data_IF_389325205787
#
_entry.id   IF_389325205787
#
_cell.length_a   1.000
_cell.length_b   1.000
_cell.length_c   1.000
_cell.angle_alpha   90.00
_cell.angle_beta   90.00
_cell.angle_gamma   90.00
#
_symmetry.space_group_name_H-M   'P 1'
#
loop_
_entity.id
_entity.type
_entity.pdbx_description
1 polymer ?
#
# COMPACT_ATOMS: atom_id res chain seq x y z
N UNK A 1 -19.42 14.91 -5.16
CA UNK A 1 -20.39 15.01 -7.08
C UNK A 1 -20.79 13.05 -7.00
N UNK A 2 -21.98 13.23 -6.90
CA UNK A 2 -22.43 12.29 -7.23
C UNK A 2 -22.54 10.96 -8.29
N UNK A 3 -21.73 9.73 -8.35
CA UNK A 3 -21.46 9.55 -9.46
C UNK A 3 -23.15 8.34 -10.73
N UNK A 4 -22.75 8.50 -11.74
CA UNK A 4 -23.80 8.33 -12.77
C UNK A 4 -23.97 7.29 -12.94
N UNK A 5 -25.04 6.44 -12.81
CA UNK A 5 -25.43 5.41 -13.15
C UNK A 5 -26.35 5.15 -14.47
N UNK A 6 -26.02 4.22 -14.84
CA UNK A 6 -26.51 4.03 -15.95
C UNK A 6 -27.01 2.09 -16.38
N UNK A 7 -28.30 2.28 -16.50
CA UNK A 7 -29.15 0.71 -16.59
C UNK A 7 -29.81 0.81 -18.10
N UNK A 8 -29.18 -0.22 -19.04
CA UNK A 8 -29.67 -0.72 -20.16
C UNK A 8 -30.46 -1.66 -19.94
N UNK A 9 -31.73 -1.50 -20.36
CA UNK A 9 -32.73 -2.83 -20.35
C UNK A 9 -33.44 -2.77 -21.09
N UNK A 10 -33.67 -4.07 -22.06
CA UNK A 10 -34.43 -4.02 -23.52
C UNK A 10 -34.90 -3.27 -23.93
N UNK A 11 -33.30 -2.65 -24.62
CA UNK A 11 -33.37 -1.25 -25.55
C UNK A 11 -33.70 -0.30 -24.66
N UNK A 12 -34.05 -0.07 -23.82
CA UNK A 12 -34.54 1.13 -23.17
C UNK A 12 -32.94 1.49 -22.42
N UNK A 13 -32.78 3.03 -21.75
CA UNK A 13 -31.79 3.74 -21.00
C UNK A 13 -32.35 4.42 -19.78
N UNK A 14 -32.19 4.05 -19.02
CA UNK A 14 -32.08 4.41 -17.28
C UNK A 14 -31.44 5.37 -16.77
N UNK A 15 -31.03 6.36 -16.81
CA UNK A 15 -30.21 7.35 -15.99
C UNK A 15 -30.26 7.81 -14.99
N UNK A 16 -29.73 7.44 -14.02
CA UNK A 16 -29.73 7.64 -12.29
C UNK A 16 -29.22 8.79 -12.27
N UNK A 17 -29.34 9.92 -11.34
CA UNK A 17 -28.65 11.18 -10.80
C UNK A 17 -29.24 11.36 -9.95
N UNK A 18 -28.42 10.90 -8.78
CA UNK A 18 -28.99 10.96 -7.54
C UNK A 18 -30.63 10.59 -7.01
N UNK A 19 -31.29 11.29 -6.78
CA UNK A 19 -32.69 10.46 -6.49
C UNK A 19 -33.19 11.25 -7.72
N UNK A 20 -33.14 11.27 -9.24
CA UNK A 20 -33.60 11.33 -10.41
C UNK A 20 -33.08 10.43 -11.05
N UNK A 21 -34.08 10.12 -12.10
CA UNK A 21 -34.06 8.93 -13.10
C UNK A 21 -35.12 9.58 -14.35
N UNK A 22 -34.11 9.70 -15.58
CA UNK A 22 -34.40 9.76 -16.75
C UNK A 22 -34.64 8.38 -17.50
N UNK A 23 -35.39 8.97 -18.31
CA UNK A 23 -35.87 7.53 -19.62
C UNK A 23 -35.11 7.86 -21.00
N UNK A 24 -34.69 6.52 -21.39
CA UNK A 24 -34.63 7.23 -23.27
C UNK A 24 -34.34 5.90 -24.05
N UNK A 25 -34.78 6.24 -24.94
CA UNK A 25 -34.96 5.25 -26.06
C UNK A 25 -33.93 4.76 -26.90
N UNK A 26 -33.21 6.16 -26.91
CA UNK A 26 -31.64 6.06 -27.49
C UNK A 26 -30.16 6.41 -26.71
N UNK A 27 -29.18 5.56 -27.04
CA UNK A 27 -28.22 5.26 -26.30
C UNK A 27 -27.69 6.99 -25.97
N UNK A 28 -27.73 7.15 -24.57
CA UNK A 28 -27.59 8.79 -23.38
C UNK A 28 -26.06 9.02 -24.18
N UNK A 29 -25.73 10.91 -23.87
CA UNK A 29 -24.72 10.83 -23.82
C UNK A 29 -24.12 11.44 -22.30
N UNK A 30 -23.58 10.66 -22.25
CA UNK A 30 -22.79 11.10 -20.52
C UNK A 30 -21.98 12.39 -20.64
N UNK A 31 -21.81 13.14 -19.21
CA UNK A 31 -21.65 13.99 -19.75
C UNK A 31 -20.29 14.07 -18.47
N UNK A 32 -20.21 12.79 -17.67
CA UNK A 32 -19.30 12.51 -16.33
C UNK A 32 -19.19 11.17 -16.77
N UNK A 33 -18.15 10.85 -15.79
CA UNK A 33 -17.38 9.26 -15.47
C UNK A 33 -18.82 8.23 -15.11
N UNK A 34 -19.61 7.31 -15.58
CA UNK A 34 -20.28 6.43 -15.38
C UNK A 34 -20.29 5.22 -15.02
N UNK A 35 -21.24 4.42 -14.10
CA UNK A 35 -21.28 3.03 -14.14
C UNK A 35 -22.76 2.68 -15.19
N UNK A 36 -22.21 1.78 -15.66
CA UNK A 36 -23.01 1.44 -16.79
C UNK A 36 -23.27 -0.35 -16.74
N UNK A 37 -24.39 -0.90 -16.38
CA UNK A 37 -25.09 -1.61 -16.40
C UNK A 37 -26.14 -2.23 -17.23
N UNK A 38 -25.59 -3.49 -18.07
CA UNK A 38 -26.17 -3.55 -19.67
C UNK A 38 -26.95 -5.32 -19.16
N UNK A 39 -27.54 -5.43 -19.91
CA UNK A 39 -28.31 -7.03 -20.07
C UNK A 39 -28.04 -7.17 -21.52
N UNK A 40 -27.42 -6.33 -22.25
CA UNK A 40 -26.40 -6.66 -23.35
C UNK A 40 -28.10 -6.92 -24.82
N UNK A 41 -28.99 -6.69 -24.69
CA UNK A 41 -29.64 -6.81 -25.19
C UNK A 41 -29.91 -8.04 -26.06
N UNK A 42 -30.90 -9.04 -26.11
CA UNK A 42 -30.76 -10.31 -27.00
C UNK A 42 -28.95 -11.31 -26.29
N UNK A 43 -28.56 -11.21 -25.70
CA UNK A 43 -27.97 -11.91 -24.54
C UNK A 43 -28.58 -13.15 -24.24
N UNK A 44 -27.54 -14.25 -24.55
CA UNK A 44 -28.19 -15.43 -23.19
C UNK A 44 -27.25 -15.33 -22.51
N UNK A 45 -27.79 -15.55 -21.20
CA UNK A 45 -27.05 -16.11 -20.07
C UNK A 45 -27.82 -17.29 -19.61
N UNK A 46 -26.81 -17.83 -19.17
CA UNK A 46 -27.06 -19.34 -18.33
C UNK A 46 -25.72 -19.74 -17.53
N UNK A 47 -26.09 -20.92 -17.12
CA UNK A 47 -25.40 -21.89 -16.23
C UNK A 47 -25.00 -22.88 -16.96
N UNK A 48 -23.90 -23.54 -17.68
CA UNK A 48 -23.75 -24.65 -18.05
C UNK A 48 -22.66 -25.58 -17.59
N UNK A 49 -22.68 -26.80 -17.81
CA UNK A 49 -21.52 -28.08 -17.29
C UNK A 49 -21.29 -28.20 -18.21
N UNK A 50 -19.65 -28.35 -18.15
CA UNK A 50 -19.07 -28.88 -18.93
C UNK A 50 -17.66 -29.44 -18.55
N UNK A 51 -17.10 -30.47 -19.14
CA UNK A 51 -16.10 -31.68 -18.83
C UNK A 51 -14.71 -30.84 -19.33
N UNK A 52 -13.56 -30.72 -18.57
CA UNK A 52 -12.57 -31.05 -19.44
C UNK A 52 -11.49 -29.91 -18.71
N UNK A 53 -10.83 -29.02 -19.24
CA UNK A 53 -9.92 -27.54 -19.02
C UNK A 53 -10.85 -26.68 -19.28
N UNK A 54 -11.16 -25.86 -18.04
CA UNK A 54 -11.54 -24.84 -18.13
C UNK A 54 -11.17 -23.05 -19.15
N UNK A 55 -9.50 -22.87 -19.27
CA UNK A 55 -9.05 -22.44 -20.43
C UNK A 55 -10.13 -22.74 -21.84
N UNK A 56 -10.43 -23.86 -22.29
CA UNK A 56 -11.32 -23.69 -23.46
C UNK A 56 -12.78 -23.77 -22.95
N UNK A 57 -13.34 -23.04 -21.80
CA UNK A 57 -14.81 -22.89 -21.90
C UNK A 57 -15.50 -22.10 -22.75
N UNK A 58 -14.82 -20.99 -23.23
CA UNK A 58 -15.25 -19.72 -23.94
C UNK A 58 -15.72 -20.68 -25.49
N UNK A 59 -14.72 -21.76 -25.84
CA UNK A 59 -15.05 -22.51 -27.27
C UNK A 59 -15.97 -23.45 -27.21
N UNK A 60 -16.55 -24.01 -25.84
CA UNK A 60 -17.32 -24.99 -25.76
C UNK A 60 -18.24 -24.78 -25.39
N UNK A 61 -18.41 -23.12 -24.65
CA UNK A 61 -19.87 -22.81 -24.80
C UNK A 61 -20.50 -22.32 -26.16
N UNK A 62 -19.31 -21.96 -26.46
CA UNK A 62 -19.87 -20.83 -28.08
C UNK A 62 -20.55 -22.13 -28.93
N UNK A 63 -19.90 -23.65 -28.83
CA UNK A 63 -19.93 -24.56 -29.90
C UNK A 63 -21.29 -24.83 -29.23
N UNK A 64 -21.43 -25.40 -27.78
CA UNK A 64 -22.70 -25.83 -27.31
C UNK A 64 -23.97 -24.70 -27.71
N UNK A 65 -24.01 -24.02 -27.79
CA UNK A 65 -24.94 -22.80 -27.71
C UNK A 65 -25.06 -22.56 -29.58
N UNK A 66 -24.21 -22.76 -30.08
CA UNK A 66 -24.54 -23.13 -31.45
C UNK A 66 -25.43 -24.51 -32.15
N UNK A 67 -25.14 -25.33 -31.36
CA UNK A 67 -25.60 -26.84 -31.23
C UNK A 67 -27.08 -26.99 -30.80
N UNK A 68 -27.44 -26.10 -29.82
CA UNK A 68 -28.41 -25.99 -29.26
C UNK A 68 -29.56 -25.14 -30.25
N UNK A 69 -28.98 -23.99 -30.87
CA UNK A 69 -29.67 -23.02 -32.09
C UNK A 69 -29.76 -21.89 -31.15
N UNK A 70 -29.27 -21.56 -29.86
CA UNK A 70 -29.18 -20.22 -29.00
C UNK A 70 -28.86 -19.36 -29.39
N UNK A 71 -27.81 -19.81 -30.24
CA UNK A 71 -27.11 -18.38 -30.89
C UNK A 71 -26.86 -18.63 -32.47
N UNK A 72 -27.21 -17.63 -33.80
CA UNK A 72 -27.34 -17.81 -34.86
C UNK A 72 -25.97 -17.01 -35.38
N UNK A 73 -24.96 -15.95 -34.51
CA UNK A 73 -24.17 -14.85 -34.87
C UNK A 73 -22.84 -15.10 -34.20
N UNK A 74 -21.80 -14.69 -34.84
CA UNK A 74 -20.90 -14.81 -33.87
C UNK A 74 -21.16 -13.88 -32.20
N UNK A 75 -20.92 -14.77 -31.21
CA UNK A 75 -20.80 -13.96 -30.07
C UNK A 75 -19.86 -13.78 -29.19
N UNK A 76 -19.73 -12.57 -28.25
CA UNK A 76 -18.68 -12.48 -27.00
C UNK A 76 -19.35 -13.48 -26.34
N UNK A 77 -18.74 -13.93 -25.71
CA UNK A 77 -18.89 -14.85 -24.68
C UNK A 77 -17.91 -14.13 -23.28
N UNK A 78 -18.74 -13.89 -22.44
CA UNK A 78 -18.22 -13.11 -21.12
C UNK A 78 -18.62 -14.07 -20.09
N UNK A 79 -17.67 -14.74 -19.34
CA UNK A 79 -17.44 -15.39 -18.08
C UNK A 79 -17.59 -14.88 -16.87
N UNK A 80 -18.62 -14.96 -15.98
CA UNK A 80 -18.33 -14.00 -15.05
C UNK A 80 -18.25 -15.49 -13.61
N UNK A 81 -18.07 -16.40 -14.02
CA UNK A 81 -17.89 -17.26 -12.30
C UNK A 81 -17.94 -19.20 -13.38
N UNK A 82 -16.44 -19.32 -13.35
CA UNK A 82 -16.18 -21.03 -13.30
C UNK A 82 -16.65 -21.57 -11.85
N UNK A 83 -16.69 -22.68 -11.44
CA UNK A 83 -16.70 -23.93 -10.38
C UNK A 83 -16.70 -25.20 -11.18
N UNK A 84 -15.42 -25.95 -9.64
CA UNK A 84 -15.10 -27.01 -10.30
C UNK A 84 -16.38 -27.81 -9.77
N UNK A 85 -16.96 -29.37 -10.32
CA UNK A 85 -17.84 -29.65 -9.90
C UNK A 85 -17.82 -31.55 -10.46
N UNK A 86 -17.47 -32.12 -9.58
CA UNK A 86 -17.29 -33.62 -9.74
C UNK A 86 -16.06 -33.33 -10.56
N UNK A 87 -15.65 -34.17 -11.51
CA UNK A 87 -14.41 -34.31 -12.97
C UNK A 87 -15.06 -33.21 -13.65
N UNK A 88 -16.08 -32.55 -13.51
CA UNK A 88 -16.36 -31.60 -14.99
C UNK A 88 -16.33 -30.16 -13.91
N UNK A 89 -16.78 -28.67 -14.41
CA UNK A 89 -17.21 -27.51 -13.83
C UNK A 89 -18.85 -26.34 -14.62
N UNK A 90 -18.49 -26.11 -13.74
CA UNK A 90 -20.25 -25.22 -13.81
C UNK A 90 -19.19 -23.91 -14.77
N UNK A 91 -20.15 -22.90 -15.56
CA UNK A 91 -19.70 -21.74 -15.71
C UNK A 91 -20.82 -20.72 -15.70
N UNK A 92 -21.27 -20.17 -15.18
CA UNK A 92 -22.11 -18.81 -15.54
C UNK A 92 -21.45 -18.05 -16.46
N UNK A 93 -22.12 -17.46 -17.48
CA UNK A 93 -21.81 -17.16 -18.74
C UNK A 93 -22.84 -16.30 -19.39
N UNK A 94 -22.78 -15.01 -19.89
CA UNK A 94 -23.61 -14.42 -20.92
C UNK A 94 -23.27 -14.42 -22.59
N UNK A 95 -23.37 -14.73 -23.74
CA UNK A 95 -22.76 -14.95 -24.67
C UNK A 95 -23.70 -13.40 -25.17
N UNK A 96 -23.28 -12.99 -25.72
CA UNK A 96 -23.45 -11.23 -26.34
C UNK A 96 -23.43 -11.06 -28.08
N UNK A 97 -24.13 -11.07 -28.82
CA UNK A 97 -23.97 -11.03 -30.04
C UNK A 97 -22.63 -9.76 -30.21
N UNK A 98 -21.94 -10.05 -31.05
CA UNK A 98 -20.99 -9.53 -31.72
C UNK A 98 -20.88 -7.83 -31.89
N UNK A 99 -21.45 -7.92 -32.79
CA UNK A 99 -22.16 -6.55 -33.32
C UNK A 99 -22.83 -5.40 -32.00
N UNK A 100 -23.79 -6.19 -31.33
CA UNK A 100 -24.12 -5.56 -30.00
C UNK A 100 -22.89 -4.90 -29.20
N UNK A 101 -22.20 -6.50 -28.82
CA UNK A 101 -21.18 -5.84 -28.51
C UNK A 101 -20.48 -4.66 -28.65
N UNK A 102 -19.84 -5.06 -29.95
CA UNK A 102 -19.27 -3.71 -30.40
C UNK A 102 -19.60 -2.33 -30.35
N UNK A 103 -21.01 -2.71 -30.62
CA UNK A 103 -21.68 -0.94 -30.80
C UNK A 103 -21.75 -0.20 -29.44
N UNK A 104 -22.04 -1.30 -28.06
CA UNK A 104 -22.00 -0.89 -26.65
C UNK A 104 -20.60 -0.74 -26.22
N UNK A 105 -19.75 -1.37 -26.41
CA UNK A 105 -18.63 -1.00 -26.42
C UNK A 105 -17.85 0.31 -26.92
N UNK A 106 -18.21 0.24 -27.84
CA UNK A 106 -17.97 1.47 -29.08
C UNK A 106 -18.47 3.17 -28.39
N UNK A 107 -19.91 2.68 -28.36
CA UNK A 107 -20.66 4.22 -27.36
C UNK A 107 -19.80 4.25 -26.36
N UNK A 108 -19.39 3.03 -24.89
CA UNK A 108 -19.17 3.68 -23.55
C UNK A 108 -17.63 4.16 -23.88
N UNK A 109 -16.69 3.56 -24.97
CA UNK A 109 -15.69 4.63 -25.13
C UNK A 109 -15.46 5.60 -25.42
N UNK A 110 -16.18 5.99 -26.63
CA UNK A 110 -16.61 7.31 -26.94
C UNK A 110 -17.04 8.39 -26.02
N UNK A 111 -17.72 8.00 -25.01
CA UNK A 111 -18.25 9.08 -24.26
C UNK A 111 -16.90 9.92 -23.99
N UNK A 112 -17.12 11.33 -23.09
CA UNK A 112 -15.93 11.71 -22.84
C UNK A 112 -15.06 11.99 -21.66
N UNK A 113 -16.01 11.15 -20.77
CA UNK A 113 -15.36 10.10 -19.18
C UNK A 113 -15.30 9.12 -19.65
N UNK A 114 -14.80 8.11 -18.50
CA UNK A 114 -14.65 6.40 -18.68
C UNK A 114 -15.70 6.00 -18.44
N UNK A 115 -16.47 4.95 -18.92
CA UNK A 115 -17.35 4.54 -18.26
C UNK A 115 -17.27 2.65 -17.79
N UNK A 116 -17.63 2.81 -17.01
CA UNK A 116 -17.54 1.40 -16.69
C UNK A 116 -18.88 0.37 -16.68
N UNK A 117 -18.39 -1.19 -17.73
CA UNK A 117 -19.51 -1.51 -18.32
C UNK A 117 -19.59 -2.81 -17.22
N UNK A 118 -20.65 -3.04 -17.12
CA UNK A 118 -21.06 -4.27 -16.55
C UNK A 118 -21.93 -5.36 -16.95
N UNK A 119 -22.11 -6.19 -17.02
CA UNK A 119 -23.35 -7.36 -17.29
C UNK A 119 -24.04 -7.17 -16.47
N UNK A 120 -25.32 -7.54 -16.21
CA UNK A 120 -26.63 -7.67 -15.05
C UNK A 120 -26.09 -9.20 -14.41
N UNK A 121 -25.62 -9.97 -15.12
CA UNK A 121 -25.21 -11.41 -14.43
C UNK A 121 -24.04 -11.49 -13.59
N UNK A 122 -23.08 -10.50 -13.80
CA UNK A 122 -21.95 -10.48 -13.40
C UNK A 122 -22.12 -9.68 -12.13
N UNK A 123 -23.23 -8.51 -11.87
CA UNK A 123 -23.65 -7.43 -10.51
C UNK A 123 -24.02 -8.89 -9.67
N UNK A 124 -25.20 -9.81 -10.45
CA UNK A 124 -25.78 -10.71 -9.28
C UNK A 124 -25.23 -11.57 -8.78
N UNK A 125 -24.22 -12.38 -9.83
CA UNK A 125 -23.23 -13.46 -9.29
C UNK A 125 -22.57 -12.45 -8.14
N UNK A 126 -21.95 -11.50 -7.93
CA UNK A 126 -21.16 -10.65 -6.87
C UNK A 126 -21.57 -10.83 -5.09
N UNK A 127 -22.58 -10.52 -5.27
CA UNK A 127 -24.26 -10.61 -4.49
C UNK A 127 -24.39 -11.37 -3.41
N UNK A 128 -23.99 -13.20 -4.12
CA UNK A 128 -24.09 -14.09 -3.79
C UNK A 128 -23.20 -14.60 -2.64
N UNK A 129 -23.42 -15.57 -1.53
CA UNK A 129 -23.11 -16.10 -1.13
C UNK A 129 -23.90 -17.69 -1.19
N UNK A 130 -23.35 -18.67 -0.51
CA UNK A 130 -24.03 -20.13 -0.19
C UNK A 130 -25.14 -19.92 0.13
N UNK A 131 -26.19 -20.81 -0.07
CA UNK A 131 -27.67 -20.46 0.91
C UNK A 131 -28.17 -19.16 0.38
N UNK A 132 -27.95 -17.99 -0.42
CA UNK A 132 -28.28 -16.92 -0.78
C UNK A 132 -28.75 -16.78 -2.26
N UNK A 133 -30.04 -16.61 -2.74
CA UNK A 133 -30.15 -16.38 -4.39
C UNK A 133 -30.31 -15.00 -4.01
N UNK A 134 -30.83 -13.99 -5.89
CA UNK A 134 -30.98 -13.09 -6.33
C UNK A 134 -32.00 -13.32 -7.39
N UNK A 135 -33.56 -12.30 -7.38
CA UNK A 135 -33.82 -12.15 -8.21
C UNK A 135 -33.92 -10.76 -8.59
N UNK A 136 -33.81 -10.45 -9.62
CA UNK A 136 -33.55 -9.24 -10.44
C UNK A 136 -34.44 -8.91 -11.42
N UNK A 137 -35.52 -7.83 -10.68
CA UNK A 137 -36.67 -6.94 -12.00
C UNK A 137 -36.26 -6.22 -12.23
N UNK A 138 -35.99 -6.29 -14.08
CA UNK A 138 -35.47 -5.39 -14.46
C UNK A 138 -36.45 -5.19 -15.69
N UNK A 139 -37.37 -3.74 -15.73
CA UNK A 139 -38.73 -3.59 -16.58
C UNK A 139 -39.96 -5.39 -17.05
N UNK A 140 -39.37 -6.10 -18.03
CA UNK A 140 -40.28 -6.89 -18.37
C UNK A 140 -39.41 -8.30 -18.28
N UNK A 141 -38.36 -8.18 -17.87
CA UNK A 141 -37.46 -9.08 -17.69
C UNK A 141 -37.31 -9.55 -16.34
N UNK A 142 -37.24 -10.99 -15.94
CA UNK A 142 -37.47 -11.05 -14.35
C UNK A 142 -35.68 -12.26 -14.75
N UNK A 143 -35.03 -12.34 -13.95
CA UNK A 143 -33.80 -13.11 -13.73
C UNK A 143 -33.19 -13.57 -12.13
N UNK A 144 -33.08 -15.04 -12.11
CA UNK A 144 -33.07 -15.79 -10.46
C UNK A 144 -31.90 -16.14 -11.12
N UNK A 145 -30.96 -16.01 -9.48
CA UNK A 145 -29.60 -16.63 -9.42
C UNK A 145 -29.22 -17.18 -8.22
N UNK A 146 -28.96 -18.56 -8.03
CA UNK A 146 -28.80 -18.68 -6.88
C UNK A 146 -27.42 -19.45 -6.41
N UNK A 147 -26.82 -19.54 -5.50
CA UNK A 147 -25.61 -19.84 -5.72
C UNK A 147 -25.92 -21.42 -4.37
N UNK A 148 -26.12 -22.25 -4.58
CA UNK A 148 -25.84 -23.61 -3.60
C UNK A 148 -24.77 -23.96 -3.21
N UNK A 149 -24.23 -25.41 -2.26
CA UNK A 149 -23.33 -25.82 -1.69
C UNK A 149 -22.34 -26.00 -3.08
N UNK A 150 -23.19 -27.06 -3.67
CA UNK A 150 -22.12 -27.64 -5.20
C UNK A 150 -23.03 -27.31 -6.48
N UNK A 151 -23.40 -26.62 -6.30
CA UNK A 151 -24.28 -25.81 -7.55
C UNK A 151 -24.22 -24.48 -7.86
N UNK A 152 -24.76 -24.01 -9.32
CA UNK A 152 -25.18 -22.83 -9.33
C UNK A 152 -26.41 -22.77 -10.09
N UNK A 153 -28.00 -22.20 -9.82
CA UNK A 153 -28.67 -22.58 -10.75
C UNK A 153 -29.14 -21.16 -11.49
N UNK A 154 -29.08 -20.65 -12.65
CA UNK A 154 -29.58 -19.55 -13.09
C UNK A 154 -31.05 -19.75 -14.05
N UNK A 155 -31.84 -18.97 -13.83
CA UNK A 155 -33.21 -18.45 -14.47
C UNK A 155 -33.42 -17.22 -15.38
N UNK A 156 -33.92 -17.08 -16.50
CA UNK A 156 -34.30 -15.84 -16.65
C UNK A 156 -35.28 -16.00 -17.31
N UNK A 157 -36.53 -15.21 -17.65
CA UNK A 157 -37.74 -15.41 -18.43
C UNK A 157 -37.89 -13.43 -18.39
N UNK A 158 -39.26 -13.85 -19.68
CA UNK A 158 -39.46 -12.39 -20.14
C UNK A 158 -40.67 -12.03 -20.44
N UNK A 159 -41.69 -11.08 -19.64
CA UNK A 159 -42.96 -10.87 -19.99
C UNK A 159 -42.97 -10.53 -21.03
N UNK A 160 -44.51 -11.08 -21.45
CA UNK A 160 -44.92 -10.37 -22.75
C UNK A 160 -44.99 -8.45 -22.92
N UNK A 161 -45.66 -8.10 -21.42
CA UNK A 161 -45.33 -6.35 -21.33
C UNK A 161 -45.04 -6.37 -20.02
N UNK A 162 -45.70 -5.09 -19.48
CA UNK A 162 -44.98 -4.36 -18.04
C UNK A 162 -46.36 -4.21 -17.03
N UNK A 163 -47.36 -4.99 -17.88
CA UNK A 163 -48.79 -5.01 -17.17
C UNK A 163 -48.67 -5.60 -15.88
N UNK A 164 -48.69 -5.47 -14.86
CA UNK A 164 -48.60 -6.29 -13.98
C UNK A 164 -49.32 -7.94 -13.91
N UNK A 165 -50.63 -8.61 -14.65
CA UNK A 165 -51.02 -9.47 -14.68
C UNK A 165 -49.96 -10.36 -15.84
N UNK A 166 -48.77 -9.79 -16.81
CA UNK A 166 -47.79 -10.22 -17.48
C UNK A 166 -46.72 -10.93 -16.28
N UNK A 167 -46.28 -9.87 -15.77
CA UNK A 167 -45.38 -9.89 -14.88
C UNK A 167 -45.95 -11.12 -13.78
N UNK A 168 -46.95 -10.76 -13.18
CA UNK A 168 -47.12 -11.88 -12.11
C UNK A 168 -47.13 -13.43 -12.79
N UNK A 169 -47.74 -13.62 -14.08
CA UNK A 169 -48.17 -15.02 -14.35
C UNK A 169 -46.31 -15.02 -14.87
N UNK A 170 -45.12 -14.86 -15.66
CA UNK A 170 -44.12 -14.95 -15.85
C UNK A 170 -43.21 -14.95 -14.46
N UNK A 171 -43.04 -14.16 -13.55
CA UNK A 171 -42.74 -14.39 -12.39
C UNK A 171 -43.31 -16.15 -11.43
N UNK A 172 -44.47 -16.01 -11.43
CA UNK A 172 -45.08 -17.65 -10.91
C UNK A 172 -44.36 -18.53 -12.22
N UNK A 173 -44.70 -18.74 -13.03
CA UNK A 173 -43.81 -19.80 -13.94
C UNK A 173 -42.23 -19.88 -13.86
N UNK A 174 -41.37 -18.64 -13.14
CA UNK A 174 -40.27 -19.02 -13.55
C UNK A 174 -40.23 -19.22 -11.95
N UNK A 175 -40.61 -18.83 -10.63
CA UNK A 175 -40.65 -19.55 -9.79
C UNK A 175 -40.95 -21.27 -9.23
N UNK A 176 -41.61 -21.46 -10.35
CA UNK A 176 -41.98 -22.93 -10.42
C UNK A 176 -40.40 -23.47 -11.12
N UNK A 177 -39.92 -23.14 -11.69
CA UNK A 177 -39.18 -23.62 -12.48
C UNK A 177 -37.75 -23.64 -11.69
N UNK A 178 -37.73 -22.64 -11.45
CA UNK A 178 -36.57 -22.68 -10.19
C UNK A 178 -36.37 -23.66 -9.17
N UNK A 179 -37.82 -23.33 -8.55
CA UNK A 179 -37.88 -24.39 -7.52
C UNK A 179 -37.79 -26.37 -7.72
N UNK A 180 -38.25 -26.34 -8.92
CA UNK A 180 -37.69 -27.86 -9.89
C UNK A 180 -36.33 -28.12 -9.89
N UNK A 181 -35.77 -26.71 -10.29
CA UNK A 181 -34.31 -26.83 -10.51
C UNK A 181 -33.76 -27.36 -9.43
N UNK A 182 -33.85 -26.54 -8.08
CA UNK A 182 -33.17 -26.79 -6.90
C UNK A 182 -33.89 -28.09 -6.30
N UNK A 183 -35.10 -28.61 -6.60
CA UNK A 183 -35.62 -29.73 -5.83
C UNK A 183 -34.78 -31.32 -6.59
N UNK A 184 -34.48 -31.01 -7.67
CA UNK A 184 -33.27 -32.04 -8.01
C UNK A 184 -32.37 -32.55 -7.67
N UNK A 185 -31.87 -31.73 -6.86
CA UNK A 185 -30.45 -31.94 -6.16
C UNK A 185 -30.67 -32.48 -4.91
N UNK A 186 -30.55 -33.59 -4.43
CA UNK A 186 -30.73 -34.67 -3.25
C UNK A 186 -29.92 -34.21 -2.19
N UNK A 187 -28.72 -33.25 -1.92
CA UNK A 187 -28.21 -32.71 -1.27
C UNK A 187 -28.16 -31.42 -1.31
N UNK A 188 -28.90 -30.69 -1.04
CA UNK A 188 -29.13 -29.17 -0.95
C UNK A 188 -30.36 -28.87 -0.30
N UNK A 189 -29.83 -29.43 1.13
CA UNK A 189 -30.51 -29.15 2.46
C UNK A 189 -30.42 -28.09 3.34
N UNK A 190 -29.53 -27.09 2.53
CA UNK A 190 -29.13 -25.78 3.13
C UNK A 190 -30.22 -24.81 3.27
N UNK A 191 -31.13 -24.14 3.99
CA UNK A 191 -32.02 -22.95 3.75
C UNK A 191 -31.40 -21.82 3.17
N UNK A 192 -32.11 -22.00 1.88
CA UNK A 192 -32.28 -20.60 0.67
C UNK A 192 -32.86 -19.83 1.31
N UNK A 193 -32.17 -18.32 0.97
CA UNK A 193 -33.15 -17.26 0.92
C UNK A 193 -33.03 -16.34 -0.47
N UNK A 194 -33.55 -15.76 -1.12
CA UNK A 194 -34.31 -15.27 -2.24
C UNK A 194 -34.00 -13.53 -1.52
N UNK A 195 -33.19 -12.84 -2.13
CA UNK A 195 -33.19 -11.31 -2.11
C UNK A 195 -34.37 -10.82 -3.31
N UNK A 196 -35.18 -9.93 -3.06
CA UNK A 196 -35.49 -9.54 -4.68
C UNK A 196 -35.35 -7.91 -4.60
N UNK A 197 -34.63 -7.81 -5.88
CA UNK A 197 -34.32 -6.40 -6.74
C UNK A 197 -35.10 -6.06 -7.50
N UNK A 198 -35.89 -4.95 -7.75
CA UNK A 198 -36.31 -4.45 -8.97
C UNK A 198 -35.91 -3.31 -8.83
N UNK A 199 -34.95 -3.30 -10.20
CA UNK A 199 -34.65 -1.58 -11.06
C UNK A 199 -35.38 -0.62 -10.43
N UNK A 200 -36.60 -0.82 -11.36
CA UNK A 200 -37.53 0.49 -11.29
C UNK A 200 -39.00 -0.19 -11.33
N UNK A 201 -39.76 0.26 -9.94
CA UNK A 201 -41.22 0.16 -9.79
C UNK A 201 -41.90 1.60 -9.93
N UNK A 202 -43.04 1.69 -10.00
CA UNK A 202 -43.86 2.84 -10.51
C UNK A 202 -44.54 2.76 -9.16
N UNK A 203 -44.80 3.90 -8.29
CA UNK A 203 -45.35 4.88 -7.02
C UNK A 203 -47.03 4.22 -7.45
N UNK A 204 -47.60 2.82 -6.92
CA UNK A 204 -49.24 2.89 -7.29
C UNK A 204 -50.20 3.78 -7.17
N UNK A 205 -51.29 4.22 -7.48
CA UNK A 205 -52.31 4.88 -7.76
C UNK A 205 -52.87 5.18 -6.25
N UNK A 206 -53.93 5.96 -5.57
CA UNK A 206 -54.27 6.27 -4.31
C UNK A 206 -54.60 4.86 -3.96
N UNK A 207 -54.48 4.10 -2.95
CA UNK A 207 -54.67 3.03 -2.14
C UNK A 207 -54.58 1.39 -3.00
N UNK A 208 -53.27 1.09 -3.99
CA UNK A 208 -52.72 0.50 -4.47
C UNK A 208 -51.88 -0.40 -3.71
N UNK A 209 -51.18 -1.75 -3.81
CA UNK A 209 -50.02 -2.18 -3.38
C UNK A 209 -49.07 -2.03 -4.37
N UNK A 210 -47.68 -1.91 -4.11
CA UNK A 210 -46.56 -1.69 -4.83
C UNK A 210 -46.53 -3.27 -5.76
N UNK A 211 -46.51 -3.28 -7.23
CA UNK A 211 -46.37 -4.09 -7.48
C UNK A 211 -45.37 -5.17 -7.50
N UNK A 212 -44.48 -4.45 -7.35
CA UNK A 212 -42.46 -5.43 -6.59
C UNK A 212 -43.20 -6.53 -5.35
N UNK A 213 -44.21 -5.49 -4.58
CA UNK A 213 -44.21 -6.29 -3.41
C UNK A 213 -45.62 -7.47 -3.57
N UNK A 214 -46.49 -7.19 -4.24
CA UNK A 214 -47.36 -8.47 -5.14
C UNK A 214 -46.34 -9.46 -6.25
N UNK A 215 -45.48 -9.02 -6.71
CA UNK A 215 -45.01 -10.22 -7.80
C UNK A 215 -43.98 -10.99 -6.44
N UNK A 216 -42.98 -10.12 -5.63
CA UNK A 216 -42.14 -10.84 -4.55
C UNK A 216 -43.15 -12.38 -3.33
N UNK A 217 -44.47 -11.71 -3.47
CA UNK A 217 -45.47 -12.54 -2.77
C UNK A 217 -45.83 -13.78 -3.29
N UNK A 218 -46.01 -13.68 -4.90
CA UNK A 218 -46.67 -15.15 -6.07
C UNK A 218 -44.55 -15.23 -6.04
N UNK A 219 -43.79 -15.13 -6.25
CA UNK A 219 -42.47 -15.36 -6.26
C UNK A 219 -42.62 -16.42 -4.48
N UNK A 220 -42.78 -16.13 -4.07
CA UNK A 220 -42.42 -16.79 -2.63
C UNK A 220 -43.63 -17.45 -2.33
N UNK A 221 -44.80 -17.52 -2.63
CA UNK A 221 -45.57 -18.58 -2.71
C UNK A 221 -45.84 -20.00 -3.66
N UNK A 222 -45.29 -19.47 -5.18
CA UNK A 222 -44.76 -20.54 -5.57
C UNK A 222 -43.44 -21.33 -5.67
N UNK A 223 -42.51 -20.83 -5.76
CA UNK A 223 -41.31 -21.48 -4.99
C UNK A 223 -41.35 -21.97 -3.77
N UNK A 224 -42.05 -21.51 -2.67
CA UNK A 224 -41.95 -22.15 -1.35
C UNK A 224 -40.69 -21.74 -0.69
N UNK A 225 -39.90 -20.43 -0.84
CA UNK A 225 -38.39 -19.61 -0.38
C UNK A 225 -39.50 -18.89 0.41
N UNK A 226 -38.48 -18.01 1.29
CA UNK A 226 -38.30 -16.99 1.69
C UNK A 226 -37.93 -15.61 1.16
N UNK A 227 -38.93 -14.86 0.64
CA UNK A 227 -38.12 -13.96 0.22
C UNK A 227 -37.89 -12.27 0.33
N UNK A 228 -37.12 -11.48 0.36
CA UNK A 228 -37.06 -10.24 1.09
C UNK A 228 -36.62 -9.60 0.53
N UNK A 229 -37.14 -7.98 -0.05
CA UNK A 229 -36.46 -7.14 -0.83
C UNK A 229 -35.47 -6.56 -0.17
N UNK A 230 -33.96 -6.16 -1.41
CA UNK A 230 -33.22 -5.29 -0.92
C UNK A 230 -33.48 -3.91 -0.60
N UNK A 231 -32.81 -3.00 -0.04
CA UNK A 231 -33.11 -1.72 0.57
C UNK A 231 -33.37 -0.91 -0.62
N UNK A 232 -34.79 -0.44 -0.72
CA UNK A 232 -35.39 0.61 -1.87
C UNK A 232 -35.34 2.21 -1.91
N UNK A 233 -34.74 2.75 -2.73
CA UNK A 233 -35.01 4.47 -2.61
C UNK A 233 -35.92 4.91 -3.23
N UNK A 234 -36.52 5.82 -3.00
CA UNK A 234 -36.82 6.53 -4.04
C UNK A 234 -36.11 7.26 -4.74
N UNK A 235 -37.06 7.14 -5.61
CA UNK A 235 -36.49 8.15 -7.17
C UNK A 235 -37.70 8.81 -7.90
N UNK A 236 -37.35 9.80 -8.16
CA UNK A 236 -38.30 11.12 -9.17
C UNK A 236 -37.90 11.12 -10.64
N UNK A 237 -38.95 10.55 -11.38
CA UNK A 237 -38.70 11.21 -12.96
C UNK A 237 -38.49 12.51 -13.55
N UNK A 238 -38.70 13.17 -14.65
CA UNK A 238 -38.67 14.07 -15.22
C UNK A 238 -39.88 15.02 -15.12
N UNK A 239 -41.15 13.75 -14.98
CA UNK A 239 -42.43 14.58 -14.63
C UNK A 239 -42.66 14.47 -13.17
N UNK A 240 -42.19 14.23 -12.20
CA UNK A 240 -42.04 14.13 -11.10
C UNK A 240 -42.97 12.77 -10.65
N UNK A 241 -43.04 11.78 -11.04
CA UNK A 241 -43.61 10.93 -10.79
C UNK A 241 -42.57 9.66 -9.85
N UNK A 242 -43.21 9.59 -8.93
CA UNK A 242 -42.28 8.75 -7.87
C UNK A 242 -42.37 7.27 -7.93
N UNK A 243 -41.10 6.66 -7.98
CA UNK A 243 -40.58 5.35 -8.22
C UNK A 243 -40.26 4.80 -7.19
N UNK A 244 -39.89 3.46 -6.77
CA UNK A 244 -38.80 2.79 -6.02
C UNK A 244 -38.06 1.92 -6.72
N UNK A 245 -36.96 2.27 -6.10
CA UNK A 245 -35.36 1.13 -7.01
C UNK A 245 -34.41 0.72 -6.29
N UNK A 246 -34.45 -0.31 -6.83
CA UNK A 246 -32.82 -1.34 -5.82
C UNK A 246 -31.57 -0.53 -6.41
N UNK A 247 -31.94 0.97 -7.36
CA UNK A 247 -30.68 1.18 -7.10
C UNK A 247 -29.48 1.64 -6.29
N UNK A 248 -29.53 1.27 -5.18
CA UNK A 248 -28.67 2.04 -4.13
C UNK A 248 -28.41 1.00 -3.73
N UNK A 249 -28.78 -0.73 -3.91
CA UNK A 249 -28.08 -2.04 -4.09
C UNK A 249 -27.13 -1.84 -4.82
N UNK A 250 -27.73 -1.99 -6.25
CA UNK A 250 -26.98 -1.65 -7.46
C UNK A 250 -25.49 -0.91 -7.54
N UNK A 251 -25.70 0.34 -6.70
CA UNK A 251 -24.69 1.37 -6.45
C UNK A 251 -23.79 0.52 -5.51
N UNK A 252 -23.92 -0.23 -4.94
CA UNK A 252 -23.13 -0.90 -4.03
C UNK A 252 -22.57 -2.07 -3.99
N UNK A 253 -23.14 -2.45 -5.06
CA UNK A 253 -22.46 -4.15 -5.58
C UNK A 253 -21.68 -3.51 -7.07
N UNK A 254 -21.70 -2.45 -7.82
CA UNK A 254 -21.02 -2.28 -9.49
C UNK A 254 -19.76 -1.87 -8.47
N UNK A 255 -18.81 -2.63 -9.20
CA UNK A 255 -17.18 -2.62 -9.24
C UNK A 255 -15.95 -2.49 -10.23
N UNK A 256 -15.07 -2.27 -9.93
CA UNK A 256 -14.35 -2.32 -11.43
C UNK A 256 -14.13 -3.95 -11.44
N UNK A 257 -13.75 -4.87 -10.56
CA UNK A 257 -13.58 -6.22 -10.56
C UNK A 257 -14.48 -6.81 -11.58
N UNK A 258 -15.85 -6.64 -11.71
CA UNK A 258 -17.01 -7.43 -11.97
C UNK A 258 -16.93 -6.52 -13.37
N UNK A 259 -16.61 -5.48 -14.29
CA UNK A 259 -16.72 -4.83 -15.25
C UNK A 259 -15.77 -5.44 -15.88
N UNK A 260 -16.02 -5.52 -17.66
CA UNK A 260 -15.95 -6.01 -19.06
C UNK A 260 -14.89 -5.32 -19.90
N UNK A 261 -14.79 -4.07 -19.22
CA UNK A 261 -13.61 -3.29 -20.21
C UNK A 261 -12.59 -3.47 -19.30
N UNK A 262 -11.22 -3.06 -20.51
CA UNK A 262 -9.71 -3.97 -20.46
C UNK A 262 -9.71 -3.01 -19.11
N UNK A 263 -8.11 -3.75 -18.71
CA UNK A 263 -7.61 -3.18 -17.61
C UNK A 263 -7.43 -1.82 -17.64
N UNK A 264 -6.72 -1.17 -18.58
CA UNK A 264 -6.12 0.34 -18.57
C UNK A 264 -7.57 1.76 -18.81
N UNK A 265 -8.98 0.95 -19.45
CA UNK A 265 -10.37 1.97 -18.80
C UNK A 265 -10.44 1.52 -17.59
N UNK A 266 -10.24 0.40 -16.84
CA UNK A 266 -11.11 0.21 -15.39
C UNK A 266 -10.10 1.63 -14.69
N UNK A 267 -8.61 1.27 -14.81
CA UNK A 267 -7.47 1.75 -14.19
C UNK A 267 -7.90 3.76 -14.41
N UNK A 268 -8.15 4.12 -15.40
CA UNK A 268 -8.74 5.18 -16.19
C UNK A 268 -9.86 5.84 -14.84
N UNK A 269 -11.10 4.73 -15.03
CA UNK A 269 -12.20 5.24 -14.73
C UNK A 269 -11.83 5.64 -12.92
N UNK A 270 -11.13 4.70 -12.42
CA UNK A 270 -10.63 4.57 -10.83
C UNK A 270 -9.78 6.08 -10.61
N UNK A 271 -9.48 6.37 -11.45
CA UNK A 271 -8.31 7.16 -11.46
C UNK A 271 -8.85 8.48 -11.25
N UNK A 272 -9.65 8.61 -12.54
CA UNK A 272 -11.22 9.97 -12.78
C UNK A 272 -11.79 9.81 -11.06
N UNK A 273 -12.57 9.37 -10.54
CA UNK A 273 -13.05 9.28 -9.15
C UNK A 273 -12.05 9.54 -8.17
N UNK A 274 -10.92 9.48 -8.33
CA UNK A 274 -9.78 9.57 -6.75
C UNK A 274 -9.41 11.13 -7.25
N UNK A 275 -9.27 11.45 -8.55
CA UNK A 275 -8.57 12.69 -8.99
C UNK A 275 -8.97 13.80 -8.04
N UNK A 276 -10.64 13.82 -7.34
CA UNK A 276 -10.56 15.28 -6.47
C UNK A 276 -10.66 15.06 -5.18
N UNK A 277 -9.93 13.84 -4.82
CA UNK A 277 -9.99 13.61 -3.22
C UNK A 277 -8.33 13.15 -3.20
N UNK A 278 -7.37 13.50 -4.16
CA UNK A 278 -6.31 13.08 -4.39
C UNK A 278 -5.74 14.55 -4.63
N UNK A 279 -6.32 15.59 -5.56
CA UNK A 279 -5.89 17.17 -5.45
C UNK A 279 -6.26 17.65 -4.10
N UNK A 280 -7.23 17.22 -3.44
CA UNK A 280 -7.53 17.93 -1.84
C UNK A 280 -6.35 17.56 -0.81
N UNK A 281 -6.58 16.36 -1.04
CA UNK A 281 -5.12 15.62 -0.33
C UNK A 281 -3.54 16.37 -0.38
N UNK A 282 -3.24 16.58 -1.80
CA UNK A 282 -1.70 16.87 -2.46
C UNK A 282 -1.90 18.38 -1.80
N UNK A 283 -3.22 19.42 -1.85
CA UNK A 283 -3.04 20.50 -1.16
C UNK A 283 -3.08 21.21 0.35
N UNK A 284 -3.89 20.22 0.20
CA UNK A 284 -3.68 20.04 2.08
C UNK A 284 -1.86 19.71 2.54
N UNK A 285 -1.55 18.67 1.74
CA UNK A 285 -0.05 18.10 2.33
C UNK A 285 0.59 19.81 1.72
N UNK A 286 0.52 20.05 0.56
CA UNK A 286 1.26 21.21 0.18
C UNK A 286 1.28 22.29 1.19
N UNK A 287 -0.13 23.24 2.02
CA UNK A 287 0.04 23.85 2.87
C UNK A 287 0.54 23.44 4.28
N UNK A 288 0.46 21.86 4.50
CA UNK A 288 1.28 21.25 5.56
C UNK A 288 2.84 22.04 5.35
N UNK A 289 3.49 21.15 4.06
CA UNK A 289 4.90 21.61 3.99
C UNK A 289 5.41 23.05 3.83
N UNK A 290 4.24 24.00 3.18
CA UNK A 290 4.76 25.54 2.76
C UNK A 290 4.55 26.16 4.69
N UNK A 291 3.21 25.74 5.86
CA UNK A 291 3.50 25.90 6.77
C UNK A 291 5.02 25.77 7.78
N UNK A 292 5.72 24.38 7.25
CA UNK A 292 6.59 24.02 8.24
C UNK A 292 7.77 24.82 7.40
N UNK A 293 8.24 24.90 6.41
CA UNK A 293 8.64 25.37 5.23
C UNK A 293 9.03 27.40 5.72
N UNK A 294 7.77 27.68 6.22
CA UNK A 294 7.79 28.90 7.04
C UNK A 294 8.02 28.35 8.26
N UNK A 295 8.01 28.09 8.72
CA UNK A 295 8.62 28.08 10.30
C UNK A 295 9.77 27.72 10.37
N UNK A 296 11.06 26.82 9.43
CA UNK A 296 11.77 26.70 9.53
C UNK A 296 12.56 27.78 9.20
N UNK A 297 12.02 28.91 8.21
CA UNK A 297 12.59 29.85 7.31
C UNK A 297 12.80 31.31 8.58
N UNK A 298 11.58 30.95 9.58
CA UNK A 298 11.75 32.05 10.79
C UNK A 298 12.58 31.76 11.71
N UNK A 299 13.26 30.65 12.22
CA UNK A 299 13.87 30.03 12.63
C UNK A 299 14.91 30.05 12.21
N UNK A 300 15.78 29.94 10.96
CA UNK A 300 16.71 30.22 10.42
C UNK A 300 17.11 32.08 10.58
N UNK A 301 16.16 32.51 10.77
CA UNK A 301 16.23 33.98 10.49
C UNK A 301 16.54 34.69 11.45
N UNK A 302 16.05 33.80 12.68
CA UNK A 302 16.24 34.15 14.51
C UNK A 302 17.88 33.88 14.56
N UNK A 303 18.30 32.54 14.13
CA UNK A 303 19.47 32.14 14.15
C UNK A 303 20.46 32.95 13.73
N UNK A 304 20.03 33.29 12.51
CA UNK A 304 21.14 34.65 12.00
C UNK A 304 21.10 35.65 12.89
N UNK A 305 19.93 36.33 13.06
CA UNK A 305 20.46 37.85 13.89
C UNK A 305 21.14 37.20 15.13
N UNK A 306 20.70 36.03 15.63
CA UNK A 306 21.62 35.89 16.98
C UNK A 306 23.20 35.52 16.84
N UNK A 307 23.60 34.75 15.76
CA UNK A 307 24.73 35.07 15.16
C UNK A 307 25.09 36.04 14.93
N UNK A 308 24.48 37.15 14.41
CA UNK A 308 25.39 38.25 13.84
C UNK A 308 25.34 39.36 15.45
N UNK A 309 24.44 39.22 16.22
CA UNK A 309 24.66 39.76 17.95
C UNK A 309 26.16 39.45 18.49
N UNK A 310 25.98 37.69 18.27
CA UNK A 310 27.21 37.11 18.92
C UNK A 310 28.35 37.84 18.17
N UNK A 311 28.59 37.81 17.08
CA UNK A 311 29.30 38.32 16.37
C UNK A 311 29.66 39.87 17.04
N UNK A 312 29.01 40.66 17.16
CA UNK A 312 29.56 42.07 18.11
C UNK A 312 30.04 41.86 19.14
N UNK A 313 29.69 40.99 19.70
CA UNK A 313 29.89 40.92 21.35
C UNK A 313 31.32 40.14 21.14
N UNK A 314 31.68 39.45 20.50
CA UNK A 314 33.02 38.80 20.55
C UNK A 314 33.80 40.18 20.23
N UNK A 315 33.42 41.01 18.73
CA UNK A 315 34.06 41.77 18.14
C UNK A 315 34.22 43.40 19.23
N UNK A 316 33.44 43.38 20.11
CA UNK A 316 33.68 43.90 21.40
C UNK A 316 34.75 44.14 22.09
N UNK A 317 34.41 42.34 22.77
CA UNK A 317 35.51 41.90 23.59
C UNK A 317 36.84 41.91 23.14
N UNK A 318 36.96 41.67 21.77
CA UNK A 318 38.57 41.63 21.09
C UNK A 318 39.06 42.79 21.50
N UNK A 319 37.96 44.06 20.98
CA UNK A 319 38.38 45.56 21.34
C UNK A 319 38.79 46.34 22.47
N UNK A 320 38.29 44.96 23.61
CA UNK A 320 38.44 45.50 25.00
C UNK A 320 39.84 44.66 25.61
N UNK A 321 40.15 43.64 24.49
CA UNK A 321 41.47 42.85 25.24
C UNK A 321 42.89 43.54 24.29
N UNK A 322 42.62 43.99 23.09
CA UNK A 322 43.39 44.93 22.25
C UNK A 322 43.76 46.32 23.40
N UNK A 323 42.42 46.86 23.66
CA UNK A 323 42.68 47.64 25.05
C UNK A 323 43.09 47.37 26.22
N UNK A 324 43.18 46.50 26.52
CA UNK A 324 44.20 46.52 27.46
C UNK A 324 45.28 45.87 27.26
N UNK A 325 45.97 44.99 26.19
CA UNK A 325 47.02 44.65 25.58
C UNK A 325 47.44 45.94 25.21
N UNK A 326 47.16 46.69 24.70
CA UNK A 326 48.26 48.22 24.55
C UNK A 326 48.06 49.42 25.65
N UNK A 327 47.62 48.94 26.90
CA UNK A 327 47.83 49.38 28.39
C UNK A 327 48.91 49.07 29.34
N UNK A 328 49.57 47.53 28.79
CA UNK A 328 49.68 47.02 29.80
C UNK A 328 51.17 46.67 28.55
N UNK A 329 52.02 47.63 28.69
CA UNK A 329 53.48 46.89 28.07
C UNK A 329 54.08 46.16 28.42
N UNK A 330 53.22 44.60 27.73
CA UNK A 330 53.91 43.09 27.82
C UNK A 330 55.51 43.05 27.15
N UNK A 331 55.78 42.62 28.40
CA UNK A 331 57.66 42.62 27.66
C UNK A 331 57.34 40.92 26.95
N UNK A 332 58.25 41.52 25.79
CA UNK A 332 58.38 40.88 24.53
C UNK A 332 58.48 39.35 24.75
N UNK A 333 59.28 38.97 25.93
CA UNK A 333 59.16 37.43 26.16
C UNK A 333 58.01 36.49 26.81
N UNK A 334 56.73 38.04 27.17
CA UNK A 334 55.46 37.24 27.58
C UNK A 334 54.75 36.12 26.75
N UNK A 335 54.89 35.94 25.53
CA UNK A 335 54.13 34.61 25.18
C UNK A 335 54.90 33.53 24.82
N UNK A 336 56.58 33.76 24.78
CA UNK A 336 56.93 32.39 25.54
C UNK A 336 57.31 31.93 26.83
N UNK A 337 57.09 32.94 27.74
CA UNK A 337 56.94 32.33 28.83
C UNK A 337 55.54 31.95 29.48
N UNK A 338 54.69 32.51 28.71
CA UNK A 338 53.28 31.09 29.02
C UNK A 338 53.24 30.23 28.33
N UNK A 339 53.81 30.09 26.83
CA UNK A 339 54.21 28.77 26.15
C UNK A 339 54.94 27.80 26.85
N UNK A 340 55.60 28.59 27.63
CA UNK A 340 56.98 27.74 28.66
C UNK A 340 56.31 27.06 30.11
N UNK A 341 55.48 28.02 30.63
CA UNK A 341 54.34 27.69 31.87
C UNK A 341 53.50 26.36 30.96
N UNK A 342 52.66 26.76 30.16
CA UNK A 342 51.39 25.47 29.64
C UNK A 342 51.95 24.47 29.60
N UNK A 343 53.66 24.31 28.85
CA UNK A 343 54.45 23.08 28.54
C UNK A 343 54.74 22.58 30.04
N UNK A 344 55.18 23.38 31.02
CA UNK A 344 55.61 22.61 32.32
C UNK A 344 54.41 22.53 33.12
N UNK A 345 53.36 22.95 33.18
CA UNK A 345 51.76 22.45 33.64
C UNK A 345 51.84 21.18 32.99
N UNK A 346 51.60 20.89 31.72
CA UNK A 346 51.31 19.62 31.24
C UNK A 346 52.06 18.87 31.61
N UNK A 347 53.72 19.26 31.45
CA UNK A 347 54.65 17.58 31.95
C UNK A 347 54.34 17.32 33.19
N UNK A 348 53.90 18.34 34.73
CA UNK A 348 53.02 18.09 35.65
C UNK A 348 52.04 17.44 36.02
N UNK A 349 51.04 17.83 35.24
CA UNK A 349 49.91 17.06 35.53
C UNK A 349 49.97 15.86 34.45
N UNK A 350 50.52 15.79 33.39
CA UNK A 350 50.71 14.57 32.59
C UNK A 350 50.90 13.37 33.58
N UNK A 351 49.79 12.19 32.68
CA UNK A 351 50.31 10.57 33.45
C UNK A 351 51.65 10.21 33.28
N UNK A 352 52.27 9.71 34.49
CA UNK A 352 53.37 9.01 34.42
C UNK A 352 53.50 7.88 33.63
N UNK A 353 54.40 8.41 32.44
CA UNK A 353 54.99 7.58 31.75
C UNK A 353 55.89 6.37 32.27
N UNK A 354 56.29 6.08 33.42
CA UNK A 354 57.21 5.51 34.45
C UNK A 354 56.05 4.15 34.08
N UNK A 355 54.83 4.91 35.14
CA UNK A 355 54.16 4.36 35.57
C UNK A 355 53.26 3.08 34.26
N UNK A 356 53.04 3.73 33.40
CA UNK A 356 52.37 3.08 31.83
C UNK A 356 53.74 1.99 31.33
N UNK A 357 54.74 2.07 31.28
CA UNK A 357 56.13 1.05 31.38
C UNK A 357 56.11 -0.03 31.78
N UNK A 358 56.03 0.59 33.15
CA UNK A 358 55.84 -0.60 34.42
C UNK A 358 54.48 -1.50 34.12
N UNK A 359 53.54 -0.85 33.65
CA UNK A 359 51.99 -2.20 32.99
C UNK A 359 52.30 -2.87 31.77
N UNK A 360 53.45 -1.78 31.01
CA UNK A 360 53.47 -2.36 30.39
C UNK A 360 54.30 -4.22 29.60
N UNK A 361 55.15 -3.74 30.84
CA UNK A 361 56.12 -5.01 31.45
C UNK A 361 55.84 -5.84 31.96
N UNK A 362 54.92 -5.85 32.97
CA UNK A 362 54.57 -6.56 33.91
C UNK A 362 53.11 -7.15 32.68
N UNK A 363 52.62 -7.11 31.78
CA UNK A 363 51.65 -7.50 31.13
C UNK A 363 52.51 -8.78 29.94
N UNK A 364 53.87 -8.53 29.70
CA UNK A 364 54.66 -9.06 28.43
C UNK A 364 55.17 -10.26 29.53
N UNK A 365 55.41 -10.29 30.80
CA UNK A 365 55.29 -11.43 31.66
C UNK A 365 55.95 -12.66 31.52
N UNK A 366 57.49 -12.20 30.44
CA UNK A 366 58.10 -13.01 30.10
C UNK A 366 57.38 -13.82 28.46
N UNK A 367 56.36 -14.07 28.10
CA UNK A 367 55.95 -14.40 26.93
C UNK A 367 55.93 -13.92 25.72
N UNK A 368 56.02 -12.78 25.54
CA UNK A 368 56.31 -11.76 24.33
C UNK A 368 58.07 -11.00 24.81
N UNK A 369 58.37 -10.45 23.70
CA UNK A 369 59.74 -10.18 23.88
C UNK A 369 59.70 -8.20 23.53
N UNK A 370 59.46 -7.25 24.28
CA UNK A 370 59.57 -6.06 23.79
C UNK A 370 61.01 -5.59 23.14
N UNK A 371 60.43 -5.15 21.88
CA UNK A 371 61.72 -4.56 21.20
C UNK A 371 61.71 -2.88 21.31
N UNK A 372 60.61 -2.10 21.36
CA UNK A 372 60.60 -0.74 21.59
C UNK A 372 59.35 -0.73 22.24
N UNK A 373 59.51 0.75 22.74
CA UNK A 373 58.42 1.50 23.06
C UNK A 373 58.44 2.90 22.80
N UNK A 374 57.51 3.32 22.12
CA UNK A 374 57.29 4.90 21.87
C UNK A 374 56.60 5.63 22.09
N UNK A 375 56.88 6.72 22.71
CA UNK A 375 55.65 7.38 23.30
C UNK A 375 55.66 8.49 21.51
N UNK A 376 54.39 8.45 21.28
CA UNK A 376 53.97 8.89 20.04
C UNK A 376 52.71 9.90 20.81
N UNK A 377 53.03 11.51 20.14
CA UNK A 377 52.08 13.10 20.93
C UNK A 377 51.03 12.36 19.52
N UNK A 378 50.03 12.74 20.16
CA UNK A 378 49.08 12.47 19.08
C UNK A 378 48.75 13.62 17.68
N UNK A 379 49.10 13.13 16.31
CA UNK A 379 48.97 13.74 15.17
C UNK A 379 48.63 14.96 15.22
N UNK A 380 49.70 16.57 15.65
CA UNK A 380 48.53 17.50 15.42
C UNK A 380 47.54 17.76 14.07
N UNK A 381 46.57 17.47 13.84
CA UNK A 381 45.64 17.72 12.78
C UNK A 381 46.09 18.85 12.32
N UNK A 382 46.67 18.56 10.89
CA UNK A 382 46.93 19.98 9.78
C UNK A 382 45.49 20.09 9.60
N UNK A 383 44.62 21.01 9.94
CA UNK A 383 43.56 21.82 9.53
C UNK A 383 43.91 22.43 8.16
N UNK A 384 43.78 21.78 6.97
CA UNK A 384 43.84 22.38 5.90
C UNK A 384 42.69 22.47 5.04
N UNK A 385 42.54 24.07 5.49
CA UNK A 385 41.28 24.73 4.77
C UNK A 385 39.84 24.74 5.24
N UNK A 386 39.44 24.43 6.65
CA UNK A 386 37.68 24.56 6.57
C UNK A 386 37.92 25.53 7.74
N UNK A 387 37.02 26.63 8.33
CA UNK A 387 36.81 27.60 9.15
C UNK A 387 36.77 27.16 10.44
N UNK A 388 37.71 26.78 11.43
CA UNK A 388 37.77 26.55 12.84
C UNK A 388 36.45 26.16 13.45
N UNK A 389 35.79 24.87 14.02
CA UNK A 389 34.96 24.45 14.51
C UNK A 389 35.92 24.55 15.94
N UNK A 390 35.40 25.00 17.27
CA UNK A 390 35.95 25.23 18.85
C UNK A 390 37.03 24.19 18.98
N UNK A 391 38.11 24.72 19.49
CA UNK A 391 39.08 23.50 19.88
C UNK A 391 38.40 22.91 21.03
N UNK A 392 38.26 21.53 20.40
CA UNK A 392 37.69 20.17 21.42
C UNK A 392 38.87 20.35 22.42
N UNK A 393 38.10 19.98 23.34
CA UNK A 393 39.17 19.73 24.62
C UNK A 393 40.53 18.97 24.48
N UNK A 394 41.58 19.51 24.52
CA UNK A 394 42.86 18.54 24.13
C UNK A 394 42.44 17.14 24.95
N UNK A 395 42.38 15.82 24.29
CA UNK A 395 42.13 14.74 25.06
C UNK A 395 43.78 14.53 25.73
N UNK A 396 44.21 14.32 26.96
CA UNK A 396 44.89 15.01 27.87
C UNK A 396 45.67 13.04 28.44
N UNK A 397 45.88 12.40 26.93
CA UNK A 397 46.66 11.41 26.74
C UNK A 397 47.38 10.91 26.04
N UNK A 398 48.46 10.60 26.27
CA UNK A 398 49.60 9.89 25.12
C UNK A 398 49.52 8.48 24.81
N UNK A 399 49.31 8.74 23.65
CA UNK A 399 49.40 7.11 22.89
C UNK A 399 51.03 6.39 22.67
N UNK A 400 50.99 5.15 23.46
CA UNK A 400 52.29 4.28 23.73
C UNK A 400 52.06 3.23 22.43
N UNK A 401 53.24 3.58 21.09
CA UNK A 401 53.21 2.37 20.53
C UNK A 401 54.15 1.09 21.17
N UNK A 402 54.07 0.04 20.77
CA UNK A 402 54.78 -1.12 21.01
C UNK A 402 54.90 -1.86 20.17
N UNK A 403 56.55 -2.52 20.04
CA UNK A 403 56.80 -2.92 18.98
C UNK A 403 57.56 -4.21 19.72
N UNK A 404 56.92 -5.61 19.25
CA UNK A 404 57.70 -6.63 19.86
C UNK A 404 57.69 -7.97 19.24
N UNK A 405 58.17 -9.05 19.87
CA UNK A 405 58.09 -10.69 19.31
C UNK A 405 57.81 -11.79 19.84
N UNK A 406 57.18 -12.58 19.65
CA UNK A 406 57.20 -13.66 20.69
C UNK A 406 57.77 -14.53 20.62
N UNK A 407 58.21 -14.90 22.09
CA UNK A 407 59.32 -15.79 21.92
C UNK A 407 58.83 -16.95 21.32
N UNK A 408 59.36 -17.88 20.19
CA UNK A 408 59.84 -19.06 19.63
C UNK A 408 59.96 -20.28 20.65
N UNK A 409 60.28 -20.01 21.59
CA UNK A 409 60.62 -21.25 22.49
C UNK A 409 59.65 -21.59 23.71
N UNK A 410 58.94 -20.68 24.05
CA UNK A 410 57.57 -20.42 25.16
C UNK A 410 56.01 -20.77 24.32
N UNK A 411 55.89 -21.41 23.46
CA UNK A 411 54.77 -21.40 22.44
C UNK A 411 54.46 -20.86 21.36
N UNK A 412 53.46 -21.34 20.28
CA UNK A 412 53.21 -20.44 19.24
C UNK A 412 52.59 -19.29 19.16
N UNK A 413 53.32 -18.20 18.79
CA UNK A 413 53.37 -17.10 18.30
C UNK A 413 51.77 -16.29 18.24
N UNK A 414 51.24 -17.13 17.79
CA UNK A 414 49.49 -17.33 17.80
C UNK A 414 48.97 -17.17 19.17
N UNK A 415 49.16 -17.72 20.17
CA UNK A 415 49.19 -17.57 21.37
C UNK A 415 49.19 -16.81 22.18
N UNK A 416 50.61 -16.51 22.15
CA UNK A 416 51.44 -15.82 22.91
C UNK A 416 50.87 -14.19 22.49
N UNK A 417 50.55 -13.84 21.50
CA UNK A 417 50.43 -12.22 21.17
C UNK A 417 48.67 -12.21 21.80
N UNK A 418 47.76 -12.76 21.35
CA UNK A 418 46.17 -12.71 22.29
C UNK A 418 46.47 -12.72 23.71
N UNK A 419 46.99 -12.81 24.31
CA UNK A 419 47.68 -13.11 25.87
C UNK A 419 48.04 -11.76 26.22
N UNK A 420 49.08 -11.50 25.37
CA UNK A 420 49.16 -10.09 25.89
C UNK A 420 48.75 -9.30 25.64
N UNK A 421 47.72 -9.15 24.49
CA UNK A 421 46.96 -8.02 24.07
C UNK A 421 45.72 -8.10 25.42
N UNK A 422 45.28 -9.10 25.68
CA UNK A 422 43.85 -9.51 27.01
C UNK A 422 44.39 -9.06 28.35
N UNK A 423 46.19 -9.36 28.77
CA UNK A 423 46.50 -8.72 29.53
C UNK A 423 46.30 -7.15 29.87
N UNK A 424 46.85 -6.11 28.69
CA UNK A 424 46.70 -4.59 28.11
C UNK A 424 45.71 -4.41 28.51
N UNK A 425 44.66 -5.04 28.00
CA UNK A 425 43.20 -4.65 27.93
C UNK A 425 42.55 -4.79 29.43
N UNK A 426 43.08 -5.53 30.30
CA UNK A 426 42.74 -5.88 31.85
C UNK A 426 43.84 -4.90 32.62
N UNK A 427 44.87 -4.36 32.15
CA UNK A 427 45.62 -3.63 32.54
C UNK A 427 44.98 -1.89 32.22
N UNK A 428 43.60 -1.62 31.66
CA UNK A 428 42.99 -0.92 31.35
C UNK A 428 43.39 -0.29 29.92
N UNK A 429 44.44 -0.60 29.04
CA UNK A 429 45.22 -0.33 27.58
C UNK A 429 44.03 -0.49 26.87
N UNK A 430 43.95 0.31 25.53
CA UNK A 430 43.08 -0.02 24.41
C UNK A 430 43.58 -0.41 23.70
N UNK A 431 44.35 -1.31 23.45
CA UNK A 431 45.60 -1.79 22.14
C UNK A 431 44.88 -2.10 21.13
N UNK A 432 45.55 -1.01 19.73
CA UNK A 432 44.71 -1.24 18.28
C UNK A 432 46.04 -1.51 17.87
N UNK A 433 45.52 -2.66 16.77
CA UNK A 433 46.90 -2.90 15.87
C UNK A 433 47.56 -1.75 15.15
N UNK A 434 48.24 -1.52 14.58
CA UNK A 434 48.96 -0.50 13.95
C UNK A 434 48.99 -1.12 12.00
N UNK A 435 48.88 -2.27 11.80
CA UNK A 435 48.49 -3.03 10.83
C UNK A 435 46.78 -3.82 10.97
N UNK A 436 45.88 -2.92 10.94
CA UNK A 436 44.34 -3.57 11.03
C UNK A 436 44.31 -4.80 10.26
N UNK A 437 45.03 -5.14 9.05
CA UNK A 437 44.78 -6.23 7.81
C UNK A 437 45.50 -7.12 8.68
N UNK A 438 46.42 -7.05 8.99
CA UNK A 438 47.33 -8.30 9.89
C UNK A 438 46.86 -8.46 11.41
N UNK A 439 45.94 -7.94 11.76
CA UNK A 439 45.70 -8.11 13.32
C UNK A 439 46.88 -7.88 14.53
N UNK A 440 47.82 -7.45 14.10
CA UNK A 440 48.83 -6.86 14.75
C UNK A 440 49.85 -7.96 14.31
N UNK A 441 49.64 -8.95 14.27
CA UNK A 441 50.63 -9.80 13.71
C UNK A 441 51.14 -9.98 11.82
N UNK A 442 52.58 -9.40 11.93
CA UNK A 442 52.95 -9.66 10.79
C UNK A 442 53.00 -10.61 10.38
N UNK A 443 52.35 -11.69 9.59
CA UNK A 443 52.41 -13.64 9.59
C UNK A 443 53.56 -13.31 8.62
N UNK A 444 54.23 -11.89 7.65
CA UNK A 444 54.81 -12.22 6.92
C UNK A 444 56.34 -12.42 6.73
N UNK A 445 57.00 -12.41 7.80
CA UNK A 445 58.23 -12.45 9.00
C UNK A 445 58.01 -13.65 9.29
N UNK A 446 59.21 -14.69 9.21
CA UNK A 446 58.90 -16.09 10.37
C UNK A 446 59.30 -16.07 11.70
N UNK A 447 58.86 -14.38 12.29
CA UNK A 447 59.26 -14.18 13.29
C UNK A 447 58.69 -13.67 14.71
N UNK A 448 57.20 -13.71 14.39
CA UNK A 448 56.19 -13.41 15.32
C UNK A 448 56.18 -11.86 15.96
N UNK A 449 56.97 -10.55 14.67
CA UNK A 449 56.71 -9.80 15.17
C UNK A 449 55.15 -8.70 15.28
N UNK A 450 54.68 -8.20 16.05
CA UNK A 450 53.82 -7.31 16.62
C UNK A 450 53.93 -6.16 16.78
N UNK A 451 52.87 -5.18 16.44
CA UNK A 451 52.77 -4.03 17.07
C UNK A 451 51.59 -3.45 17.35
N UNK A 452 51.66 -2.70 18.56
CA UNK A 452 50.35 -2.21 18.77
C UNK A 452 50.44 -0.54 19.33
N UNK A 453 49.46 0.05 19.25
CA UNK A 453 49.01 1.33 19.66
C UNK A 453 48.41 1.39 20.79
N UNK A 454 48.66 1.55 21.97
CA UNK A 454 48.11 1.57 23.23
C UNK A 454 47.64 3.41 23.50
N UNK A 455 46.38 3.59 23.68
CA UNK A 455 45.97 4.76 24.35
C UNK A 455 46.00 4.71 25.82
N UNK A 456 46.21 5.31 26.14
CA UNK A 456 46.53 5.78 27.89
C UNK A 456 44.82 5.40 28.41
N UNK A 457 44.86 4.87 29.53
CA UNK A 457 43.81 4.35 30.74
C UNK A 457 43.03 6.07 31.08
N UNK A 458 43.96 6.94 31.34
CA UNK A 458 43.54 8.16 32.07
C UNK A 458 42.41 8.63 30.70
N UNK A 459 42.65 8.55 29.37
CA UNK A 459 41.80 9.43 28.57
C UNK A 459 40.09 8.67 28.72
N UNK A 460 40.05 7.66 29.00
CA UNK A 460 38.91 6.81 29.09
C UNK A 460 37.72 7.38 30.31
N UNK A 461 38.32 8.04 31.77
CA UNK A 461 37.54 8.23 32.20
C UNK A 461 36.93 9.75 32.53
N UNK A 462 37.52 10.82 30.99
CA UNK A 462 36.72 12.07 30.56
C UNK A 462 35.93 11.48 29.69
N UNK A 463 35.31 10.37 28.80
CA UNK A 463 34.41 10.40 27.94
C UNK A 463 33.17 9.86 28.88
N UNK A 464 33.33 9.64 30.05
CA UNK A 464 32.44 8.58 30.88
C UNK A 464 31.69 9.56 31.60
N UNK A 465 31.64 11.12 31.97
CA UNK A 465 31.14 12.11 32.66
C UNK A 465 29.69 12.66 31.67
N UNK A 466 28.68 12.14 31.95
CA UNK A 466 27.45 12.53 31.26
C UNK A 466 27.32 13.98 31.46
#
# INVERSE_FOLDING_TARGET
>A
MSQLHVIQQQGQWLVFDGRNVSRSDSRPRLQRSAVVVSDFENAVSNVISLEGSPAHAVALIEKRLRSDGLIDSESKILIHKTRGVGAGYQTLFTAVPLDLWQQTYAWAEAQPDHCLLIPFTSLLFKSLRPGLGLVLQSGRQVSVLAVLKHDMVYRTALAYSEDPSDLAMTVGALAEQFAEDLGTGEDNLEPLSIQWCPVLVRQPGEGGSWADDDLREIFSARSGLPVTSVPLRQVVDEHGNEYRSGIGWIQSMASTSIAVNPLGSRIAWFAEGALPIASAASLVFAMILGALGARWALGAREANVRSDQLGEEIAAIERQIDGLHAREAMPDDFPATQAFIERAARLQNGADPSASLALVRDAAAGQVRILRVRLEEPPAQAAQGMPAPQPAPAADGYTLRVDGVADAWRGTAGMQVPTFVERLRRAGFDPQPVDPQSGGLNTRSAGGFFSYLLKSPLSQAAESRP
#
